data_IF_022776163049
#
_entry.id   IF_022776163049
#
_cell.length_a   1.000
_cell.length_b   1.000
_cell.length_c   1.000
_cell.angle_alpha   90.00
_cell.angle_beta   90.00
_cell.angle_gamma   90.00
#
_symmetry.space_group_name_H-M   'P 1'
#
loop_
_entity.id
_entity.type
_entity.pdbx_description
1 polymer ?
#
# COMPACT_ATOMS: atom_id res chain seq x y z
N UNK A 1 -11.14 -7.84 -6.43
CA UNK A 1 -10.25 -6.49 -5.58
C UNK A 1 -10.89 -6.79 -4.15
N UNK A 2 -9.99 -6.52 -2.61
CA UNK A 2 -10.90 -6.37 -2.15
C UNK A 2 -11.11 -5.43 -1.08
N UNK A 3 -12.23 -5.45 -0.75
CA UNK A 3 -12.75 -4.24 0.03
C UNK A 3 -12.89 -3.68 1.17
N UNK A 4 -12.27 -4.76 1.70
CA UNK A 4 -12.20 -4.37 3.41
C UNK A 4 -10.80 -3.34 3.09
N UNK A 5 -9.83 -3.87 2.54
CA UNK A 5 -8.50 -3.36 2.61
C UNK A 5 -8.81 -1.80 1.97
N UNK A 6 -9.41 -1.64 1.17
CA UNK A 6 -10.11 -0.47 0.24
C UNK A 6 -10.47 0.88 0.84
N UNK A 7 -11.56 0.03 2.21
CA UNK A 7 -12.56 0.95 2.78
C UNK A 7 -11.17 1.57 4.12
N UNK A 8 -10.17 1.22 4.54
CA UNK A 8 -9.18 1.19 5.10
C UNK A 8 -8.42 2.80 4.77
N UNK A 9 -8.23 2.91 3.35
CA UNK A 9 -7.39 3.84 2.71
C UNK A 9 -8.52 4.70 2.01
N UNK A 10 -9.39 4.46 1.60
CA UNK A 10 -9.96 5.34 0.99
C UNK A 10 -10.31 6.86 1.63
N UNK A 11 -10.96 7.07 2.79
CA UNK A 11 -11.23 8.15 3.42
C UNK A 11 -9.85 9.02 3.90
N UNK A 12 -8.26 8.43 3.12
CA UNK A 12 -7.46 8.92 3.37
C UNK A 12 -6.50 9.70 1.64
N UNK A 13 -7.42 9.66 0.75
CA UNK A 13 -6.65 9.19 -0.40
C UNK A 13 -6.55 10.23 -1.40
N UNK A 14 -6.27 11.32 -0.78
CA UNK A 14 -6.19 12.71 -1.45
C UNK A 14 -4.50 12.84 -2.06
N UNK A 15 -4.57 13.06 -3.03
CA UNK A 15 -3.29 13.16 -3.85
C UNK A 15 -2.45 13.78 -3.58
N UNK A 16 -3.05 15.48 -3.20
CA UNK A 16 -2.42 16.60 -3.31
C UNK A 16 -1.68 16.64 -1.68
N UNK A 17 -2.19 15.98 -0.79
CA UNK A 17 -1.82 15.61 0.57
C UNK A 17 -1.39 16.81 1.33
N UNK A 18 -2.97 18.29 0.70
CA UNK A 18 -2.99 19.25 1.40
C UNK A 18 -4.15 19.78 2.47
N UNK A 19 -3.32 19.13 3.35
CA UNK A 19 -4.02 19.01 4.67
C UNK A 19 -3.09 18.99 5.54
N UNK A 20 -3.81 19.09 7.14
CA UNK A 20 -3.05 19.64 8.40
C UNK A 20 -2.52 17.94 8.77
N UNK A 21 -1.26 18.36 9.97
CA UNK A 21 -0.47 17.39 10.37
C UNK A 21 -1.14 16.37 11.13
N UNK A 22 -2.51 16.83 12.03
CA UNK A 22 -3.36 15.40 12.81
C UNK A 22 -4.24 14.45 11.58
N UNK A 23 -4.60 15.29 10.19
CA UNK A 23 -5.15 14.30 9.14
C UNK A 23 -4.02 13.16 8.63
N UNK A 24 -2.97 13.84 8.47
CA UNK A 24 -1.76 13.31 7.35
C UNK A 24 -1.29 12.43 8.95
N UNK A 25 -1.11 12.16 9.84
CA UNK A 25 -1.33 11.22 11.14
C UNK A 25 -2.22 10.50 10.83
N UNK A 26 -3.25 10.63 11.32
CA UNK A 26 -4.08 9.84 10.92
C UNK A 26 -4.17 8.68 9.72
N UNK A 27 -3.74 9.40 8.45
CA UNK A 27 -3.20 8.73 7.36
C UNK A 27 -2.60 7.47 7.61
N UNK A 28 -1.25 7.74 8.66
CA UNK A 28 -0.16 6.97 8.92
C UNK A 28 -0.98 6.05 9.53
N UNK A 29 -1.65 6.05 10.36
CA UNK A 29 -2.12 5.21 11.36
C UNK A 29 -3.40 4.24 10.59
N UNK A 30 -4.10 4.58 9.59
CA UNK A 30 -4.60 3.66 8.59
C UNK A 30 -3.89 3.04 7.75
N UNK A 31 -2.50 3.27 7.37
CA UNK A 31 -1.74 2.94 6.58
C UNK A 31 -1.38 0.98 7.66
N UNK A 32 -0.83 1.61 8.88
CA UNK A 32 -0.92 0.83 9.89
C UNK A 32 -1.61 -0.56 9.69
N UNK A 33 -3.12 -0.03 9.68
CA UNK A 33 -4.33 -0.84 9.97
C UNK A 33 -4.70 -1.82 8.46
N UNK A 34 -4.14 -1.22 7.71
CA UNK A 34 -3.97 -1.61 6.06
C UNK A 34 -2.94 -2.88 6.48
N UNK A 35 -1.79 -2.43 6.80
CA UNK A 35 -0.48 -3.52 6.70
C UNK A 35 -1.09 -4.53 7.18
N UNK A 36 -1.52 -4.80 8.35
CA UNK A 36 -2.41 -5.63 9.69
C UNK A 36 -3.41 -6.37 9.14
N UNK A 37 -4.59 -5.87 8.25
CA UNK A 37 -5.20 -6.49 6.95
C UNK A 37 -5.10 -7.67 6.53
N UNK A 38 -3.97 -6.70 5.46
CA UNK A 38 -3.17 -7.54 4.57
C UNK A 38 -2.53 -8.55 4.78
N UNK A 39 -1.62 -8.54 6.14
CA UNK A 39 -1.23 -10.04 6.31
C UNK A 39 -2.18 -11.25 7.13
N UNK A 40 -3.43 -10.67 6.88
CA UNK A 40 -4.17 -11.52 6.93
C UNK A 40 -4.94 -12.20 5.60
N UNK A 41 -4.37 -11.99 4.38
CA UNK A 41 -4.46 -12.60 2.88
C UNK A 41 -3.48 -13.17 2.88
N UNK A 42 -3.65 -14.42 2.37
CA UNK A 42 -2.79 -15.07 1.45
C UNK A 42 -2.49 -14.90 0.13
N UNK A 43 -1.14 -14.70 0.15
CA UNK A 43 -0.86 -14.41 -1.69
C UNK A 43 -1.45 -15.42 -2.90
N UNK A 44 -1.77 -14.66 -3.98
CA UNK A 44 -2.13 -15.65 -5.28
C UNK A 44 -0.85 -16.98 -5.53
N UNK A 45 -1.03 -18.52 -5.12
CA UNK A 45 -0.12 -19.12 -5.27
C UNK A 45 -0.13 -19.73 -6.74
N UNK A 46 -1.45 -19.05 -7.55
CA UNK A 46 -0.82 -19.25 -9.37
C UNK A 46 0.21 -18.26 -9.92
N UNK A 47 1.00 -18.20 -11.15
CA UNK A 47 1.49 -17.09 -11.60
C UNK A 47 0.45 -16.97 -12.61
N UNK A 48 -0.26 -15.79 -12.92
CA UNK A 48 -0.36 -14.93 -14.08
C UNK A 48 0.28 -14.78 -14.98
N UNK A 49 0.79 -15.13 -16.04
CA UNK A 49 1.69 -15.19 -17.25
C UNK A 49 1.45 -14.02 -18.22
N UNK A 50 0.36 -14.05 -18.52
CA UNK A 50 0.08 -13.28 -19.65
C UNK A 50 -0.39 -11.57 -19.46
N UNK A 51 0.65 -10.75 -18.67
CA UNK A 51 0.69 -9.63 -18.10
C UNK A 51 2.08 -8.87 -18.95
N UNK A 52 1.68 -7.83 -20.25
CA UNK A 52 2.81 -7.03 -20.55
C UNK A 52 2.92 -6.06 -19.47
N UNK A 53 1.91 -6.27 -18.46
CA UNK A 53 2.08 -5.14 -17.44
C UNK A 53 3.21 -5.57 -16.21
N UNK A 54 4.24 -6.55 -16.96
CA UNK A 54 5.08 -7.61 -15.72
C UNK A 54 5.68 -5.96 -14.54
N UNK A 55 5.80 -5.47 -15.19
CA UNK A 55 7.10 -4.23 -14.30
C UNK A 55 5.83 -2.65 -14.37
N UNK A 56 4.86 -2.48 -14.78
CA UNK A 56 4.12 -1.03 -14.33
C UNK A 56 3.92 -0.90 -13.04
N UNK A 57 3.96 -2.42 -12.37
CA UNK A 57 3.51 -2.28 -10.28
C UNK A 57 4.88 -1.42 -10.05
N UNK A 58 6.11 -1.48 -10.49
CA UNK A 58 7.21 -0.59 -10.05
C UNK A 58 7.19 0.74 -10.27
N UNK A 59 6.21 1.61 -11.26
CA UNK A 59 6.10 2.92 -11.07
C UNK A 59 5.14 3.06 -9.85
N UNK A 60 4.33 2.39 -9.84
CA UNK A 60 3.44 2.95 -8.76
C UNK A 60 4.31 2.67 -6.93
N UNK A 61 5.60 1.57 -6.81
CA UNK A 61 5.95 1.36 -5.63
C UNK A 61 7.24 2.76 -5.73
N UNK A 62 7.49 3.17 -7.40
CA UNK A 62 8.28 4.89 -7.11
C UNK A 62 7.75 5.86 -6.57
N UNK A 63 6.47 5.95 -6.60
CA UNK A 63 5.39 7.62 -6.49
C UNK A 63 5.55 6.51 -5.00
N UNK A 64 4.69 5.66 -4.43
CA UNK A 64 4.86 5.25 -2.94
C UNK A 64 5.84 5.77 -2.31
N UNK A 65 6.94 4.92 -2.63
CA UNK A 65 8.42 5.26 -1.72
C UNK A 65 8.47 6.86 -1.57
N UNK A 66 8.39 7.44 -2.84
CA UNK A 66 8.34 9.18 -2.76
C UNK A 66 7.28 9.16 -1.85
N UNK A 67 6.38 9.44 -1.81
CA UNK A 67 5.03 10.19 -0.90
C UNK A 67 5.69 9.69 0.41
N UNK A 68 6.17 8.38 1.03
CA UNK A 68 6.87 8.11 1.68
C UNK A 68 8.32 9.19 2.43
N UNK A 69 8.84 8.99 1.65
CA UNK A 69 10.48 9.92 1.78
C UNK A 69 10.19 11.64 2.48
N UNK A 70 8.97 11.91 1.49
CA UNK A 70 8.25 13.01 1.55
C UNK A 70 6.98 13.65 2.95
N UNK A 71 7.05 12.34 3.43
CA UNK A 71 5.72 12.28 4.78
C UNK A 71 4.60 12.01 4.25
N UNK A 72 3.84 12.09 3.28
CA UNK A 72 2.93 12.09 2.93
C UNK A 72 1.83 11.12 2.55
N UNK A 73 1.23 10.82 3.42
CA UNK A 73 0.58 9.48 3.95
C UNK A 73 -0.53 9.26 3.58
N UNK A 74 -1.38 10.69 3.24
CA UNK A 74 -2.70 10.30 2.42
C UNK A 74 -2.20 10.00 0.38
N UNK A 75 -0.94 11.01 0.12
CA UNK A 75 -0.61 10.47 -1.26
C UNK A 75 0.08 8.83 -1.02
N UNK A 76 0.33 8.38 -0.53
CA UNK A 76 0.62 7.02 0.09
C UNK A 76 -0.78 6.11 0.11
N UNK A 77 -1.28 6.32 0.78
CA UNK A 77 -3.18 5.94 0.50
C UNK A 77 -3.80 5.34 -0.57
N UNK A 78 -3.39 6.65 -1.52
CA UNK A 78 -3.60 6.87 -2.86
C UNK A 78 -2.93 6.09 -3.76
N UNK A 79 -1.85 5.95 -3.78
CA UNK A 79 -1.39 5.11 -4.44
C UNK A 79 -1.03 4.13 -4.34
N UNK A 80 -1.02 3.42 -3.09
CA UNK A 80 -1.65 1.80 -2.63
C UNK A 80 -3.32 1.66 -3.49
N UNK A 81 -4.07 2.19 -3.28
CA UNK A 81 -5.36 2.14 -3.62
C UNK A 81 -5.18 2.29 -5.58
N UNK A 82 -4.61 2.92 -6.03
CA UNK A 82 -4.41 2.72 -7.15
C UNK A 82 -3.59 1.53 -7.87
N UNK A 83 -2.68 1.33 -7.12
CA UNK A 83 -2.10 -0.24 -7.29
C UNK A 83 -2.59 -1.03 -6.70
N UNK A 84 -3.78 -1.34 -6.23
CA UNK A 84 -5.09 -2.28 -5.76
C UNK A 84 -5.40 -2.22 -7.00
N UNK A 85 -6.21 -1.01 -7.77
CA UNK A 85 -6.90 -0.70 -8.83
C UNK A 85 -6.42 -1.35 -10.17
N UNK A 86 -5.29 -0.76 -10.34
CA UNK A 86 -4.12 -1.52 -11.96
C UNK A 86 -3.64 -2.22 -12.20
N UNK A 87 -3.31 -3.41 -10.52
CA UNK A 87 -2.42 -4.40 -10.61
C UNK A 87 -2.80 -5.70 -10.43
N UNK A 88 -2.41 -7.16 -10.24
CA UNK A 88 -2.95 -8.09 -9.48
C UNK A 88 -2.36 -8.21 -8.66
N UNK A 89 -3.25 -7.45 -7.38
CA UNK A 89 -2.45 -6.85 -5.86
C UNK A 89 -1.60 -8.46 -5.14
N UNK A 90 -2.73 -8.99 -5.29
CA UNK A 90 -2.26 -10.54 -4.42
C UNK A 90 -1.54 -11.71 -5.39
N UNK A 91 -1.30 -10.88 -6.32
CA UNK A 91 0.46 -11.29 -7.30
C UNK A 91 1.50 -11.26 -6.04
N UNK A 92 2.05 -12.53 -5.42
CA UNK A 92 3.06 -12.84 -4.23
C UNK A 92 4.32 -11.76 -4.61
N UNK A 93 4.85 -10.95 -5.83
CA UNK A 93 5.39 -9.85 -6.04
C UNK A 93 5.63 -8.63 -5.85
N UNK A 94 3.76 -8.45 -6.20
CA UNK A 94 2.95 -6.93 -5.84
C UNK A 94 2.87 -7.60 -4.23
N UNK A 95 2.23 -8.45 -3.86
CA UNK A 95 2.10 -8.24 -2.30
C UNK A 95 3.28 -8.42 -1.39
N UNK A 96 4.46 -9.19 -1.69
CA UNK A 96 5.44 -9.09 -1.20
C UNK A 96 6.47 -7.73 -0.83
N UNK A 97 6.14 -7.04 -1.99
CA UNK A 97 7.00 -5.80 -2.02
C UNK A 97 6.14 -4.72 -1.16
N UNK A 98 4.79 -4.91 -1.32
CA UNK A 98 3.67 -3.57 -0.58
C UNK A 98 4.11 -4.27 0.52
N UNK A 99 4.46 -5.56 1.33
CA UNK A 99 3.93 -5.72 2.68
C UNK A 99 6.06 -5.16 3.24
N UNK A 100 6.70 -5.27 2.44
CA UNK A 100 8.62 -5.04 2.79
C UNK A 100 8.62 -3.19 2.20
N UNK A 101 7.63 -2.93 1.57
CA UNK A 101 7.83 -1.30 1.51
C UNK A 101 7.33 -0.39 3.20
N UNK A 102 6.00 -0.96 3.39
CA UNK A 102 5.03 -0.61 4.56
C UNK A 102 6.08 -0.98 5.93
N UNK A 103 6.60 -1.99 5.95
CA UNK A 103 7.15 -2.46 6.90
C UNK A 103 8.87 -1.38 7.30
N UNK A 104 9.23 -0.60 6.44
CA UNK A 104 10.26 -0.28 6.00
C UNK A 104 9.83 1.21 6.73
N UNK A 105 9.01 1.82 5.65
CA UNK A 105 8.88 3.25 6.03
C UNK A 105 8.10 3.42 7.43
N UNK A 106 6.95 2.69 7.55
CA UNK A 106 5.98 2.54 9.02
C UNK A 106 7.17 1.92 10.01
N UNK A 107 8.49 1.68 9.69
CA UNK A 107 8.88 1.21 11.00
C UNK A 107 8.84 0.01 11.66
N UNK A 108 7.85 -0.79 11.37
CA UNK A 108 7.19 -2.00 11.77
C UNK A 108 8.55 -3.30 12.20
N UNK A 109 8.82 -3.80 13.18
CA UNK A 109 9.57 -4.74 13.50
C UNK A 109 8.59 -6.07 12.84
N UNK A 110 9.82 -6.99 12.93
CA UNK A 110 9.20 -8.44 13.06
C UNK A 110 8.17 -8.82 13.99
N UNK A 111 8.21 -8.75 15.42
CA UNK A 111 7.44 -8.88 16.14
C UNK A 111 6.19 -8.46 16.17
N UNK A 112 6.25 -7.52 15.35
CA UNK A 112 4.88 -6.92 15.37
C UNK A 112 3.51 -7.29 14.31
N UNK A 113 4.14 -8.66 13.87
CA UNK A 113 3.43 -9.52 12.94
C UNK A 113 2.51 -10.04 13.31
N UNK A 114 2.34 -9.87 14.91
CA UNK A 114 1.20 -11.27 15.74
C UNK A 114 0.07 -11.04 15.54
#
# INVERSE_FOLDING_TARGET
MDRELQAILKPYDKWDNDVDEETNLRAKEALHGFYKTLLNRTPATNYEKDNIAHFRYLHFFVEVKKAFEEEKYLRVCNELLSLMHYVPFFQKRVYNNTVKILETFLQIEENDRC
#
